data_IF_780199287516
#
_entry.id   IF_780199287516
#
_cell.length_a   1.000
_cell.length_b   1.000
_cell.length_c   1.000
_cell.angle_alpha   90.00
_cell.angle_beta   90.00
_cell.angle_gamma   90.00
#
_symmetry.space_group_name_H-M   'P 1'
#
loop_
_entity.id
_entity.type
_entity.pdbx_description
1 polymer ?
#
# COMPACT_ATOMS: atom_id res chain seq x y z
N UNK A 1 1.95 28.79 -16.29
CA UNK A 1 1.69 29.28 -14.85
C UNK A 1 1.54 28.06 -14.22
N UNK A 2 0.45 26.97 -14.46
CA UNK A 2 0.42 25.94 -13.72
C UNK A 2 1.77 25.34 -13.14
N UNK A 3 3.03 24.84 -13.66
CA UNK A 3 4.02 24.17 -12.87
C UNK A 3 4.70 25.01 -11.74
N UNK A 4 4.19 26.30 -11.58
CA UNK A 4 4.74 27.67 -10.42
C UNK A 4 3.75 26.86 -9.16
N UNK A 5 2.49 26.50 -9.67
CA UNK A 5 0.98 26.12 -8.49
C UNK A 5 1.81 24.74 -7.95
N UNK A 6 2.48 23.79 -9.15
CA UNK A 6 2.89 22.61 -8.69
C UNK A 6 4.16 22.66 -7.43
N UNK A 7 4.74 23.68 -7.72
CA UNK A 7 6.43 23.74 -7.02
C UNK A 7 5.77 24.20 -5.86
N UNK A 8 4.62 24.91 -5.60
CA UNK A 8 4.46 26.04 -4.48
C UNK A 8 3.44 24.74 -3.74
N UNK A 9 3.17 23.76 -4.24
CA UNK A 9 2.43 23.00 -3.44
C UNK A 9 3.60 22.10 -2.84
N UNK A 10 4.63 21.70 -3.20
CA UNK A 10 6.01 20.50 -3.56
C UNK A 10 6.60 21.59 -2.36
N UNK A 11 6.75 22.69 -2.17
CA UNK A 11 7.39 23.69 -1.23
C UNK A 11 6.64 23.43 0.50
N UNK A 12 5.23 23.82 -0.06
CA UNK A 12 4.36 23.10 1.28
C UNK A 12 4.33 22.07 1.85
N UNK A 13 4.01 21.26 1.47
CA UNK A 13 5.04 19.62 1.65
C UNK A 13 5.84 19.66 2.41
N UNK A 14 6.89 19.62 1.46
CA UNK A 14 8.20 20.36 2.65
C UNK A 14 8.33 21.10 3.90
N UNK A 15 7.38 21.93 3.44
CA UNK A 15 7.46 22.79 5.09
C UNK A 15 6.56 22.04 5.87
N UNK A 16 5.69 21.33 5.52
CA UNK A 16 4.55 20.95 6.58
C UNK A 16 5.62 19.66 7.51
N UNK A 17 6.05 19.33 6.35
CA UNK A 17 6.84 17.85 6.65
C UNK A 17 8.27 17.99 8.00
N UNK A 18 8.47 19.39 7.77
CA UNK A 18 10.03 19.46 8.33
C UNK A 18 9.10 20.14 9.54
N UNK A 19 7.98 21.11 9.76
CA UNK A 19 7.74 21.91 10.64
C UNK A 19 6.66 21.00 11.67
N UNK A 20 6.24 19.85 11.12
CA UNK A 20 5.21 18.95 12.11
C UNK A 20 5.35 18.04 13.22
N UNK A 21 5.24 18.37 14.15
CA UNK A 21 5.64 18.02 15.81
C UNK A 21 5.34 16.00 15.24
N UNK A 22 6.34 15.36 14.60
CA UNK A 22 6.13 13.68 14.19
C UNK A 22 6.13 12.99 15.79
N UNK A 23 5.16 11.67 15.57
CA UNK A 23 5.06 10.94 16.51
C UNK A 23 5.92 9.88 16.45
N UNK A 24 6.17 9.25 15.24
CA UNK A 24 7.17 7.87 14.84
C UNK A 24 7.96 8.98 13.59
N UNK A 25 9.29 8.15 13.65
CA UNK A 25 10.44 8.61 12.65
C UNK A 25 9.99 8.56 11.08
N UNK A 26 8.68 7.31 11.22
CA UNK A 26 8.23 7.41 9.90
C UNK A 26 6.96 7.33 10.17
N UNK A 27 6.01 8.21 9.88
CA UNK A 27 4.63 7.83 9.46
C UNK A 27 3.61 7.83 8.72
N UNK A 28 2.00 7.75 8.58
CA UNK A 28 1.50 7.37 7.75
C UNK A 28 1.20 8.80 6.56
N UNK A 29 1.34 9.59 7.56
CA UNK A 29 1.58 11.52 6.93
C UNK A 29 2.83 11.51 6.20
N UNK A 30 3.89 10.69 6.58
CA UNK A 30 5.19 10.68 5.77
C UNK A 30 5.24 9.89 4.51
N UNK A 31 4.41 8.85 4.57
CA UNK A 31 4.15 8.10 3.24
C UNK A 31 3.54 8.88 2.36
N UNK A 32 2.22 9.05 2.85
CA UNK A 32 1.42 10.13 2.53
C UNK A 32 2.14 11.26 1.40
N UNK A 33 3.01 12.19 2.30
CA UNK A 33 3.44 13.29 2.21
C UNK A 33 4.29 12.47 0.41
N UNK A 34 5.34 12.07 0.61
CA UNK A 34 6.04 10.76 -0.22
C UNK A 34 5.19 10.91 -1.40
N UNK A 35 4.15 9.91 -1.66
CA UNK A 35 3.59 9.36 -2.71
C UNK A 35 2.38 10.72 -3.50
N UNK A 36 1.69 11.65 -2.47
CA UNK A 36 1.31 12.91 -2.91
C UNK A 36 2.44 13.64 -3.63
N UNK A 37 3.75 14.06 -3.13
CA UNK A 37 4.81 14.76 -3.81
C UNK A 37 5.27 13.85 -5.05
N UNK A 38 5.50 12.39 -5.19
CA UNK A 38 5.53 11.58 -6.50
C UNK A 38 5.00 12.49 -7.64
N UNK A 39 3.56 11.73 -7.09
CA UNK A 39 2.50 11.49 -8.32
C UNK A 39 1.48 13.17 -8.86
N UNK A 40 1.76 14.25 -7.83
CA UNK A 40 0.91 15.59 -8.04
C UNK A 40 1.83 16.52 -7.43
N UNK A 41 2.94 16.59 -7.63
CA UNK A 41 3.93 17.27 -7.32
C UNK A 41 4.85 17.24 -8.47
N UNK A 42 5.77 16.27 -8.29
CA UNK A 42 7.48 15.72 -9.33
C UNK A 42 7.02 15.41 -10.66
N UNK A 43 5.97 14.42 -10.90
CA UNK A 43 5.02 13.90 -12.38
C UNK A 43 5.03 14.87 -12.77
N UNK A 44 3.40 15.93 -12.58
CA UNK A 44 3.40 16.91 -13.07
C UNK A 44 3.88 17.73 -14.38
N UNK A 45 5.00 18.60 -12.86
CA UNK A 45 6.06 19.23 -13.16
C UNK A 45 7.00 18.47 -14.67
N UNK A 46 7.46 17.26 -14.49
CA UNK A 46 8.05 16.48 -15.38
C UNK A 46 7.01 16.58 -16.87
N UNK A 47 6.14 16.21 -16.82
CA UNK A 47 4.79 16.37 -17.83
C UNK A 47 5.31 17.57 -18.19
N UNK A 48 5.38 18.85 -17.57
CA UNK A 48 5.49 20.13 -17.97
C UNK A 48 6.44 19.93 -18.69
N UNK A 49 7.61 20.34 -18.19
CA UNK A 49 9.16 19.95 -19.28
C UNK A 49 9.30 18.99 -20.20
N UNK A 50 9.17 17.87 -19.92
CA UNK A 50 9.42 16.77 -20.96
C UNK A 50 8.17 16.51 -22.16
N UNK A 51 7.05 16.76 -21.52
CA UNK A 51 6.24 16.71 -22.62
C UNK A 51 5.22 14.93 -22.41
N UNK A 52 4.92 14.56 -23.58
CA UNK A 52 4.51 13.01 -23.38
C UNK A 52 5.78 12.12 -24.06
N UNK A 53 6.92 12.55 -23.96
CA UNK A 53 8.01 11.78 -23.99
C UNK A 53 8.05 10.99 -23.05
N UNK A 54 7.39 11.06 -21.32
CA UNK A 54 7.88 10.58 -20.51
C UNK A 54 6.72 9.72 -20.33
N UNK A 55 5.34 9.84 -21.13
CA UNK A 55 4.58 8.49 -20.93
C UNK A 55 5.26 7.29 -21.76
N UNK A 56 4.55 6.32 -21.32
CA UNK A 56 4.59 4.91 -21.61
C UNK A 56 3.80 5.21 -23.11
N UNK A 57 4.55 4.78 -23.92
CA UNK A 57 3.61 4.76 -25.47
C UNK A 57 1.98 4.14 -25.29
N UNK A 58 1.81 3.07 -24.38
CA UNK A 58 0.50 2.69 -24.41
C UNK A 58 -0.65 3.28 -23.70
N UNK A 59 -0.08 4.59 -23.22
CA UNK A 59 -1.04 6.11 -22.38
C UNK A 59 -1.28 6.59 -23.70
N UNK A 60 -0.65 6.96 -25.05
CA UNK A 60 -1.18 7.50 -25.97
C UNK A 60 -1.91 7.38 -26.82
N UNK A 61 -2.32 6.15 -26.55
CA UNK A 61 -3.13 5.32 -27.85
C UNK A 61 -5.11 6.26 -27.08
N UNK A 62 -5.02 6.60 -25.71
CA UNK A 62 -5.85 7.52 -25.05
C UNK A 62 -6.36 9.09 -25.34
N UNK A 63 -7.67 9.40 -25.30
CA UNK A 63 -7.74 11.06 -25.45
C UNK A 63 -6.71 11.67 -24.45
N UNK A 64 -5.63 12.22 -24.70
CA UNK A 64 -4.54 13.01 -23.69
C UNK A 64 -5.36 13.95 -23.24
N UNK A 65 -5.28 14.35 -21.89
CA UNK A 65 -6.51 15.75 -21.48
C UNK A 65 -4.99 16.38 -21.18
N UNK A 66 -4.04 15.79 -20.63
CA UNK A 66 -3.41 16.63 -19.54
C UNK A 66 -2.83 17.77 -20.38
N UNK A 67 -2.86 18.74 -19.81
CA UNK A 67 -2.42 20.54 -19.74
C UNK A 67 -3.52 21.29 -20.62
N UNK A 68 -4.94 20.26 -20.71
CA UNK A 68 -5.91 21.17 -21.53
C UNK A 68 -7.08 21.50 -20.46
N UNK A 69 -6.90 21.44 -19.01
CA UNK A 69 -7.79 21.92 -18.13
C UNK A 69 -6.79 22.83 -17.25
N UNK A 70 -6.86 23.98 -17.01
CA UNK A 70 -6.27 24.90 -16.54
C UNK A 70 -6.44 24.80 -14.99
N UNK A 71 -7.83 24.26 -14.44
CA UNK A 71 -8.08 24.18 -12.95
C UNK A 71 -7.65 23.08 -12.52
N UNK A 72 -6.42 22.35 -13.26
CA UNK A 72 -6.18 20.86 -12.75
C UNK A 72 -5.32 21.10 -11.48
N UNK A 73 -4.05 22.11 -11.43
CA UNK A 73 -3.22 22.60 -10.76
C UNK A 73 -3.56 23.08 -9.44
N UNK A 74 -5.09 23.94 -9.43
CA UNK A 74 -5.11 24.55 -8.18
C UNK A 74 -6.13 23.73 -8.03
N UNK A 75 -6.75 22.63 -7.88
CA UNK A 75 -7.45 21.21 -7.68
C UNK A 75 -6.89 20.33 -7.09
N UNK A 76 -5.59 20.25 -7.58
CA UNK A 76 -4.67 19.84 -6.70
C UNK A 76 -4.11 20.38 -5.36
N UNK A 77 -3.68 21.44 -5.74
CA UNK A 77 -3.40 22.45 -4.59
C UNK A 77 -4.45 21.76 -3.24
N UNK A 78 -5.79 22.46 -4.06
CA UNK A 78 -6.70 23.22 -2.84
C UNK A 78 -6.85 21.43 -2.12
N UNK A 79 -6.74 20.36 -2.87
CA UNK A 79 -7.22 19.19 -2.11
C UNK A 79 -6.12 19.01 -1.26
N UNK A 80 -4.96 19.42 -1.23
CA UNK A 80 -3.76 18.95 -0.33
C UNK A 80 -4.38 20.01 0.82
N UNK A 81 -4.92 21.49 0.20
CA UNK A 81 -5.33 22.03 1.96
C UNK A 81 -6.56 21.45 2.44
N UNK A 82 -7.18 21.09 1.99
CA UNK A 82 -8.37 20.32 2.46
C UNK A 82 -7.94 18.89 3.67
N UNK A 83 -7.12 18.27 2.66
CA UNK A 83 -6.52 17.61 3.72
C UNK A 83 -5.44 17.76 5.19
N UNK A 84 -5.31 18.71 5.01
CA UNK A 84 -4.48 19.14 6.19
C UNK A 84 -5.45 20.13 7.16
N UNK A 85 -6.60 20.29 6.35
CA UNK A 85 -7.55 20.87 7.13
C UNK A 85 -8.05 19.37 8.06
N UNK A 86 -8.59 18.65 7.26
CA UNK A 86 -8.61 17.64 8.00
C UNK A 86 -8.21 16.68 9.05
N UNK A 87 -7.33 16.67 9.05
CA UNK A 87 -5.87 16.27 9.77
C UNK A 87 -5.80 17.14 10.88
N UNK A 88 -6.19 18.57 10.68
CA UNK A 88 -5.52 19.27 11.99
C UNK A 88 -7.00 18.99 13.25
N UNK A 89 -8.38 18.17 12.69
CA UNK A 89 -9.20 18.18 13.27
C UNK A 89 -8.78 17.69 14.85
N UNK A 90 -8.43 17.88 15.65
CA UNK A 90 -8.13 17.52 17.14
C UNK A 90 -9.04 16.54 17.16
N UNK A 91 -10.48 16.96 17.75
CA UNK A 91 -11.55 16.65 18.50
C UNK A 91 -11.92 14.99 17.89
N UNK A 92 -11.55 14.85 16.45
CA UNK A 92 -11.84 13.09 16.10
C UNK A 92 -10.84 12.46 16.58
N UNK A 93 -9.28 12.25 17.22
CA UNK A 93 -8.22 11.76 17.63
C UNK A 93 -7.91 11.53 19.14
N UNK A 94 -8.70 12.91 19.98
CA UNK A 94 -9.12 12.78 21.41
C UNK A 94 -9.30 11.97 21.74
N UNK A 95 -11.11 11.49 21.36
CA UNK A 95 -11.83 10.45 21.86
C UNK A 95 -10.93 9.47 22.15
N UNK A 96 -10.24 8.57 21.05
CA UNK A 96 -9.15 7.38 20.67
C UNK A 96 -8.18 7.66 21.79
N UNK A 97 -7.57 8.14 21.87
CA UNK A 97 -6.67 8.79 23.09
C UNK A 97 -7.14 8.08 24.15
N UNK A 98 -8.22 8.39 24.73
CA UNK A 98 -9.12 8.04 26.33
C UNK A 98 -9.34 6.41 26.29
N UNK A 99 -9.32 5.61 25.30
CA UNK A 99 -9.08 3.95 25.21
C UNK A 99 -7.72 3.47 25.69
N UNK A 100 -7.75 2.39 26.25
CA UNK A 100 -6.79 1.81 26.80
C UNK A 100 -6.88 0.39 25.82
N UNK A 101 -6.20 -0.42 25.45
CA UNK A 101 -6.49 -1.78 24.69
C UNK A 101 -5.22 -2.45 25.25
N UNK A 102 -5.68 -3.04 26.03
CA UNK A 102 -5.09 -4.67 26.66
C UNK A 102 -5.28 -5.80 25.90
N UNK A 103 -4.60 -6.15 25.29
CA UNK A 103 -3.96 -7.48 25.32
C UNK A 103 -3.63 -8.89 26.35
N UNK A 104 -4.50 -9.72 26.50
CA UNK A 104 -4.09 -10.71 27.79
C UNK A 104 -3.98 -12.08 27.23
N UNK A 105 -2.68 -12.00 26.16
CA UNK A 105 -2.32 -13.24 25.53
C UNK A 105 -0.75 -13.41 25.46
N UNK A 106 -0.50 -14.73 26.08
CA UNK A 106 0.45 -15.30 26.42
C UNK A 106 1.52 -15.14 25.58
N UNK A 107 2.66 -15.08 25.59
CA UNK A 107 4.11 -15.58 24.38
C UNK A 107 3.42 -17.25 24.05
N UNK A 108 3.15 -17.67 24.78
CA UNK A 108 2.87 -19.63 24.61
C UNK A 108 1.76 -19.51 23.85
N UNK A 109 0.41 -18.66 24.21
CA UNK A 109 -0.76 -19.11 23.01
C UNK A 109 -0.28 -17.62 21.74
N UNK A 110 0.67 -16.84 21.98
CA UNK A 110 1.14 -16.57 20.20
C UNK A 110 1.76 -17.21 19.71
N UNK A 111 2.56 -17.91 20.34
CA UNK A 111 3.29 -18.86 18.97
C UNK A 111 1.93 -19.77 18.65
N UNK A 112 0.96 -20.43 19.20
CA UNK A 112 0.08 -21.25 19.09
C UNK A 112 -0.74 -20.43 17.67
N UNK A 113 -0.83 -19.50 17.74
CA UNK A 113 -1.81 -18.16 17.06
C UNK A 113 -0.75 -18.41 15.91
N UNK A 114 0.79 -18.22 15.42
CA UNK A 114 1.34 -18.05 14.76
C UNK A 114 1.38 -19.22 13.55
N UNK A 115 1.65 -20.18 14.74
CA UNK A 115 1.67 -21.62 14.09
C UNK A 115 0.05 -22.29 12.90
N UNK A 116 -0.92 -21.71 14.33
CA UNK A 116 -2.54 -22.00 13.18
C UNK A 116 -2.43 -20.71 11.55
N UNK A 117 -2.29 -19.56 12.05
CA UNK A 117 -1.75 -18.79 10.58
C UNK A 117 -0.93 -19.17 9.72
N UNK A 118 0.37 -20.13 9.81
CA UNK A 118 1.00 -20.62 8.90
C UNK A 118 0.07 -21.86 8.33
N UNK A 119 -0.52 -22.36 8.73
CA UNK A 119 -1.61 -23.78 8.74
C UNK A 119 -2.33 -23.32 8.04
N UNK A 120 -3.21 -21.82 7.84
CA UNK A 120 -4.17 -21.44 7.45
C UNK A 120 -3.92 -21.00 5.97
N UNK A 121 -2.39 -20.43 5.96
CA UNK A 121 -1.45 -19.92 4.86
C UNK A 121 -0.79 -21.02 4.16
N UNK A 122 -0.85 -22.24 4.42
CA UNK A 122 0.24 -23.07 3.53
C UNK A 122 -1.25 -23.85 3.07
N UNK A 123 -2.68 -24.44 3.73
CA UNK A 123 -4.25 -24.70 3.18
C UNK A 123 -4.32 -23.63 2.34
N UNK A 124 -4.16 -21.78 1.86
CA UNK A 124 -4.74 -21.70 1.13
C UNK A 124 -3.27 -21.62 -0.56
N UNK A 125 -2.40 -21.85 -0.14
CA UNK A 125 -1.21 -22.15 -0.76
C UNK A 125 -1.79 -23.22 -1.38
N UNK A 126 -1.49 -24.32 -0.88
CA UNK A 126 -2.05 -25.67 -1.83
C UNK A 126 -3.36 -25.61 -2.94
N UNK A 127 -4.48 -25.11 -1.90
CA UNK A 127 -5.57 -24.94 -2.80
C UNK A 127 -5.19 -24.84 -4.21
N UNK A 128 -4.75 -22.98 -3.93
CA UNK A 128 -4.32 -22.64 -5.00
C UNK A 128 -3.51 -22.98 -5.90
N UNK A 129 -2.90 -23.40 -5.64
CA UNK A 129 -1.63 -24.02 -6.62
C UNK A 129 -2.40 -25.41 -6.90
N UNK A 130 -2.82 -26.12 -6.82
CA UNK A 130 -3.70 -27.02 -6.64
C UNK A 130 -4.63 -27.15 -8.11
N UNK A 131 -5.59 -25.74 -7.76
CA UNK A 131 -6.58 -25.50 -8.60
C UNK A 131 -6.02 -24.84 -9.78
N UNK A 132 -4.83 -24.67 -10.13
CA UNK A 132 -4.12 -24.16 -10.77
C UNK A 132 -3.04 -24.95 -11.73
N UNK A 133 -3.28 -26.19 -11.58
CA UNK A 133 -2.62 -27.31 -12.05
C UNK A 133 -1.28 -27.73 -11.52
N UNK A 134 -0.92 -26.79 -10.33
CA UNK A 134 0.41 -27.27 -10.03
C UNK A 134 1.17 -25.96 -9.97
N UNK A 135 2.51 -26.05 -9.05
CA UNK A 135 3.42 -24.88 -8.65
C UNK A 135 4.35 -24.48 -9.88
N UNK A 136 4.80 -25.01 -10.35
CA UNK A 136 5.47 -24.71 -11.70
C UNK A 136 4.21 -24.12 -12.95
N UNK A 137 2.68 -24.42 -13.57
CA UNK A 137 2.31 -23.96 -14.08
C UNK A 137 1.69 -22.88 -13.26
N UNK A 138 1.73 -22.63 -11.77
CA UNK A 138 1.19 -21.06 -11.48
C UNK A 138 2.24 -20.35 -11.81
N UNK A 139 3.92 -20.50 -11.86
CA UNK A 139 4.77 -19.29 -11.71
C UNK A 139 4.88 -18.69 -13.18
N UNK A 140 4.28 -20.17 -14.09
CA UNK A 140 4.65 -19.79 -15.45
C UNK A 140 3.44 -18.86 -15.87
N UNK A 141 2.08 -19.34 -15.06
CA UNK A 141 1.07 -18.29 -15.82
C UNK A 141 0.66 -16.76 -14.60
N UNK A 142 2.28 -17.02 -13.82
CA UNK A 142 1.89 -15.54 -12.82
C UNK A 142 1.72 -14.30 -13.39
N UNK A 143 2.43 -14.05 -14.64
CA UNK A 143 2.26 -12.71 -15.14
C UNK A 143 0.59 -12.58 -16.28
N UNK A 144 0.18 -13.97 -16.65
CA UNK A 144 -1.16 -13.95 -17.52
C UNK A 144 -2.68 -13.73 -15.82
N UNK A 145 -2.35 -14.35 -14.44
CA UNK A 145 -3.29 -13.58 -13.77
C UNK A 145 -2.82 -12.20 -13.17
N UNK A 146 -1.62 -11.68 -13.15
CA UNK A 146 -1.67 -10.04 -12.99
C UNK A 146 -2.28 -9.61 -13.53
N UNK A 147 -2.32 -9.74 -15.39
CA UNK A 147 -2.69 -8.78 -16.18
C UNK A 147 -4.37 -8.97 -16.28
N UNK A 148 -4.86 -10.05 -15.52
CA UNK A 148 -6.62 -9.86 -16.24
C UNK A 148 -6.45 -10.96 -16.94
N UNK A 149 -5.42 -11.50 -17.90
CA UNK A 149 -5.70 -12.38 -18.96
C UNK A 149 -6.31 -13.88 -19.00
N UNK A 150 -5.80 -14.46 -17.47
CA UNK A 150 -6.75 -15.55 -17.00
C UNK A 150 -7.18 -15.34 -15.74
N UNK A 151 -8.40 -15.89 -15.29
CA UNK A 151 -9.07 -16.05 -14.15
C UNK A 151 -8.58 -16.98 -13.59
N UNK A 152 -7.57 -16.91 -12.47
CA UNK A 152 -7.51 -18.36 -11.61
C UNK A 152 -9.23 -19.00 -10.55
N UNK A 153 -9.19 -19.85 -10.71
CA UNK A 153 -10.01 -20.49 -10.20
C UNK A 153 -10.62 -20.56 -8.64
N UNK A 154 -9.48 -20.10 -8.01
CA UNK A 154 -8.86 -20.08 -6.60
C UNK A 154 -8.16 -18.57 -6.40
N UNK A 155 -8.47 -17.42 -7.20
CA UNK A 155 -7.73 -16.22 -7.00
C UNK A 155 -7.64 -15.49 -5.88
N UNK A 156 -9.42 -15.99 -5.14
CA UNK A 156 -9.69 -15.09 -3.72
C UNK A 156 -8.14 -15.72 -2.45
N UNK A 157 -8.03 -16.85 -2.86
CA UNK A 157 -7.32 -17.10 -2.15
C UNK A 157 -5.63 -16.61 -1.64
N UNK A 158 -5.30 -15.68 -2.99
CA UNK A 158 -4.14 -14.89 -2.74
C UNK A 158 -4.71 -14.23 -1.98
N UNK A 159 -5.62 -13.38 -1.43
CA UNK A 159 -6.09 -12.58 -0.26
C UNK A 159 -5.42 -12.86 1.15
N UNK A 160 -4.68 -14.31 1.12
CA UNK A 160 -4.32 -14.71 2.38
C UNK A 160 -2.81 -14.67 2.63
N UNK A 161 -1.93 -14.46 1.35
CA UNK A 161 -1.13 -14.25 0.81
C UNK A 161 -0.19 -12.95 1.92
N UNK A 162 -0.78 -12.31 1.69
CA UNK A 162 -0.17 -10.69 2.76
C UNK A 162 -0.01 -11.27 4.61
N UNK A 163 -0.59 -12.40 4.77
CA UNK A 163 -0.25 -12.69 6.34
C UNK A 163 1.14 -13.07 6.31
N UNK A 164 1.93 -14.09 5.61
CA UNK A 164 3.12 -13.92 5.17
C UNK A 164 4.21 -12.76 6.08
N UNK A 165 3.62 -11.68 5.59
CA UNK A 165 4.33 -10.64 5.40
C UNK A 165 3.93 -10.27 6.98
N UNK A 166 3.19 -10.01 7.41
CA UNK A 166 2.82 -9.92 9.18
C UNK A 166 3.73 -10.75 9.98
N UNK A 167 3.82 -12.22 9.34
CA UNK A 167 4.36 -12.95 10.15
C UNK A 167 5.65 -12.60 10.47
N UNK A 168 6.47 -12.51 8.56
CA UNK A 168 7.95 -11.68 8.40
C UNK A 168 8.26 -10.68 9.27
N UNK A 169 7.48 -9.94 9.15
CA UNK A 169 7.23 -8.79 9.93
C UNK A 169 7.63 -8.58 11.22
N UNK A 170 7.07 -9.66 12.15
CA UNK A 170 6.70 -9.79 13.08
C UNK A 170 7.72 -10.80 14.01
N UNK A 171 8.22 -11.82 12.95
CA UNK A 171 9.03 -12.73 13.68
C UNK A 171 10.25 -11.93 13.55
N UNK A 172 10.90 -11.07 12.53
CA UNK A 172 11.96 -9.97 12.57
C UNK A 172 11.73 -9.27 13.58
N UNK A 173 10.73 -8.61 13.93
CA UNK A 173 10.70 -7.63 15.46
C UNK A 173 11.59 -8.54 16.35
N UNK A 174 10.50 -9.75 16.85
CA UNK A 174 11.11 -10.71 18.15
C UNK A 174 12.46 -11.19 17.48
N UNK A 175 13.05 -11.04 16.80
CA UNK A 175 14.58 -11.81 16.79
C UNK A 175 15.52 -11.08 16.75
N UNK A 176 15.17 -9.63 15.62
CA UNK A 176 16.57 -8.46 15.55
C UNK A 176 16.25 -7.36 16.69
N UNK A 177 15.03 -7.30 16.85
CA UNK A 177 14.89 -5.93 17.79
C UNK A 177 14.47 -5.32 19.29
N UNK A 178 13.56 -6.79 19.23
CA UNK A 178 13.31 -7.08 20.83
C UNK A 178 14.67 -8.08 21.91
N UNK A 179 15.17 -9.50 20.66
CA UNK A 179 15.68 -10.18 21.48
C UNK A 179 15.42 -11.21 22.80
N UNK A 180 14.59 -10.73 23.40
CA UNK A 180 14.18 -11.05 24.85
C UNK A 180 13.12 -11.74 24.82
N UNK A 181 12.78 -12.97 23.97
CA UNK A 181 11.94 -13.86 23.64
C UNK A 181 12.18 -15.07 24.34
N UNK A 182 11.40 -15.88 25.25
CA UNK A 182 11.51 -17.44 25.63
C UNK A 182 11.87 -18.37 24.81
N UNK A 183 11.14 -17.59 23.42
CA UNK A 183 10.92 -18.89 22.45
C UNK A 183 12.08 -17.89 21.22
N UNK A 184 12.82 -17.90 21.33
CA UNK A 184 13.63 -17.09 20.38
C UNK A 184 14.22 -17.96 19.01
N UNK A 185 14.42 -19.21 19.65
CA UNK A 185 14.69 -20.30 18.35
C UNK A 185 13.10 -20.81 17.78
N UNK A 186 12.19 -20.64 18.66
CA UNK A 186 11.23 -21.24 17.49
C UNK A 186 10.45 -19.90 16.60
N UNK A 187 11.12 -18.12 17.26
CA UNK A 187 10.73 -17.45 16.20
C UNK A 187 11.89 -17.16 15.60
N UNK A 188 13.12 -18.46 15.00
CA UNK A 188 14.11 -17.97 14.21
C UNK A 188 13.39 -19.34 12.84
N UNK A 189 13.22 -20.18 13.52
CA UNK A 189 11.95 -21.45 12.36
C UNK A 189 11.06 -20.53 11.72
N UNK A 190 10.28 -20.23 12.67
CA UNK A 190 9.19 -19.21 11.87
C UNK A 190 9.76 -18.19 10.54
N UNK A 191 10.76 -17.05 10.94
CA UNK A 191 11.62 -16.14 10.64
C UNK A 191 12.28 -17.05 9.04
N UNK A 192 12.71 -17.89 9.08
CA UNK A 192 13.29 -18.50 7.94
C UNK A 192 12.09 -19.60 7.05
N UNK A 193 10.79 -19.73 7.45
CA UNK A 193 9.96 -20.31 7.03
C UNK A 193 8.82 -19.16 6.14
N UNK A 194 8.89 -18.05 6.68
CA UNK A 194 8.75 -16.91 6.09
C UNK A 194 9.47 -16.46 5.04
N UNK A 195 10.85 -16.40 4.95
CA UNK A 195 11.70 -15.93 4.37
C UNK A 195 11.39 -16.99 2.45
N UNK A 196 11.03 -18.05 3.43
CA UNK A 196 10.92 -19.63 2.10
C UNK A 196 9.64 -19.00 1.19
N UNK A 197 8.74 -18.75 2.09
CA UNK A 197 7.32 -18.64 1.26
C UNK A 197 7.39 -16.61 0.82
N UNK A 198 8.39 -15.80 1.53
CA UNK A 198 8.68 -14.76 0.68
C UNK A 198 8.65 -14.59 -0.96
N UNK A 199 10.00 -15.92 -1.21
CA UNK A 199 10.51 -16.15 -1.61
C UNK A 199 9.46 -16.71 -3.18
N UNK A 200 8.74 -17.13 -2.70
CA UNK A 200 7.53 -18.31 -3.23
C UNK A 200 6.26 -17.39 -3.77
N UNK A 201 6.33 -16.41 -2.83
CA UNK A 201 4.74 -15.47 -3.36
C UNK A 201 5.00 -13.86 -4.03
N UNK A 202 6.81 -13.94 -3.98
CA UNK A 202 7.64 -13.12 -5.19
C UNK A 202 7.41 -13.81 -6.44
N UNK A 203 7.51 -15.17 -6.83
CA UNK A 203 7.20 -15.74 -7.79
C UNK A 203 6.12 -16.48 -8.52
N UNK A 204 5.11 -16.35 -7.21
CA UNK A 204 3.68 -16.52 -7.44
C UNK A 204 2.93 -15.44 -7.71
N UNK A 205 3.48 -13.92 -7.53
CA UNK A 205 3.14 -12.68 -7.80
C UNK A 205 3.26 -11.57 -9.14
N UNK A 206 4.72 -12.35 -9.65
CA UNK A 206 5.65 -11.44 -10.76
C UNK A 206 5.24 -10.09 -10.57
N UNK A 207 5.89 -9.21 -9.11
CA UNK A 207 5.73 -8.38 -8.24
C UNK A 207 7.23 -7.41 -8.17
N UNK A 208 7.74 -7.11 -8.72
CA UNK A 208 8.70 -5.83 -8.10
C UNK A 208 8.49 -5.20 -7.19
N UNK A 209 7.31 -4.98 -6.96
CA UNK A 209 6.56 -3.95 -5.71
C UNK A 209 6.31 -4.35 -4.84
N UNK A 210 6.21 -5.74 -4.46
CA UNK A 210 6.14 -6.33 -3.63
C UNK A 210 7.71 -6.67 -3.01
N UNK A 211 8.84 -6.79 -3.50
CA UNK A 211 9.70 -6.45 -2.97
C UNK A 211 10.78 -5.41 -2.52
N UNK A 212 10.57 -4.46 -2.89
CA UNK A 212 10.24 -3.15 -2.67
C UNK A 212 10.17 -2.96 -1.39
N UNK A 213 8.15 -3.44 -0.86
CA UNK A 213 7.59 -3.00 -0.11
C UNK A 213 7.97 -3.92 0.89
N UNK A 214 8.43 -5.13 0.94
CA UNK A 214 9.27 -5.94 2.12
C UNK A 214 10.55 -5.48 2.70
N UNK A 215 11.33 -4.84 1.66
CA UNK A 215 12.71 -4.68 2.17
C UNK A 215 12.59 -3.33 2.82
N UNK A 216 12.03 -2.37 2.06
CA UNK A 216 11.70 -0.66 2.81
C UNK A 216 10.59 -1.26 4.39
N UNK A 217 9.55 -2.27 4.25
CA UNK A 217 9.38 -2.59 5.60
C UNK A 217 10.37 -2.89 6.69
N UNK A 218 11.19 -3.47 6.48
CA UNK A 218 12.28 -4.18 7.64
C UNK A 218 12.78 -3.03 8.04
N UNK A 219 13.53 -1.67 7.19
CA UNK A 219 13.96 -0.53 7.51
C UNK A 219 12.90 0.29 8.06
N UNK A 220 12.03 0.36 7.99
CA UNK A 220 10.91 1.19 8.01
C UNK A 220 10.69 1.07 9.64
N UNK A 221 10.51 -0.44 10.09
CA UNK A 221 10.49 -1.17 11.10
C UNK A 221 11.48 -0.99 12.02
N UNK A 222 12.63 -1.00 11.35
CA UNK A 222 13.81 -1.08 11.92
C UNK A 222 14.07 0.23 12.97
N UNK A 223 14.08 1.60 11.58
CA UNK A 223 14.34 3.03 11.90
C UNK A 223 13.10 3.83 13.19
N UNK A 224 12.02 3.15 13.43
CA UNK A 224 10.99 3.29 14.03
C UNK A 224 11.32 3.01 15.07
N UNK A 225 11.76 1.62 15.44
CA UNK A 225 11.99 1.68 16.64
C UNK A 225 13.12 1.35 17.41
N UNK A 226 14.22 1.74 16.97
CA UNK A 226 15.38 2.84 17.47
C UNK A 226 15.55 3.85 17.15
N UNK A 227 14.10 4.75 16.68
CA UNK A 227 13.79 5.98 16.01
C UNK A 227 15.42 6.99 15.61
N UNK A 228 15.91 6.32 14.73
CA UNK A 228 17.00 6.89 14.03
C UNK A 228 16.86 6.77 12.50
N UNK A 229 17.46 7.42 11.79
CA UNK A 229 17.44 7.09 10.57
C UNK A 229 18.85 5.91 10.18
N UNK A 230 18.50 5.18 9.39
CA UNK A 230 20.04 4.70 8.37
C UNK A 230 20.65 4.89 7.60
N UNK A 231 20.60 5.89 7.05
CA UNK A 231 21.37 6.70 6.12
C UNK A 231 21.49 5.71 5.27
N UNK A 232 23.10 4.87 5.29
CA UNK A 232 23.93 4.09 4.78
C UNK A 232 22.46 2.95 4.05
N UNK A 233 21.69 2.26 4.88
CA UNK A 233 20.93 1.31 4.35
C UNK A 233 19.99 2.09 3.54
N UNK A 234 19.27 3.24 4.02
CA UNK A 234 18.52 3.89 2.94
C UNK A 234 18.93 3.99 1.68
N UNK A 235 20.17 4.37 1.47
CA UNK A 235 21.15 4.53 0.03
C UNK A 235 20.96 3.00 -0.51
N UNK A 236 21.71 1.91 0.08
CA UNK A 236 21.62 0.98 -0.33
C UNK A 236 20.24 0.10 -0.83
N UNK A 237 19.36 0.50 -0.06
CA UNK A 237 18.00 -0.02 -0.60
C UNK A 237 17.56 0.88 -2.40
N UNK A 238 18.01 2.15 -1.81
CA UNK A 238 17.81 2.92 -3.32
C UNK A 238 18.37 2.41 -4.35
N UNK A 239 19.90 2.24 -4.04
CA UNK A 239 20.60 1.91 -5.61
C UNK A 239 19.78 0.11 -5.78
N UNK A 240 19.78 -0.82 -4.81
CA UNK A 240 19.23 -1.90 -4.77
C UNK A 240 17.31 -1.70 -6.09
N UNK A 241 16.55 -0.45 -5.17
CA UNK A 241 15.49 -0.28 -6.02
C UNK A 241 15.32 0.27 -7.28
N UNK A 242 16.79 1.14 -7.45
CA UNK A 242 16.71 1.21 -8.96
C UNK A 242 17.03 -0.50 -9.83
N UNK A 243 18.01 -0.94 -9.31
CA UNK A 243 18.17 -2.55 -9.66
C UNK A 243 16.72 -2.95 -9.81
N UNK A 244 16.27 -3.41 -9.02
CA UNK A 244 14.57 -4.13 -9.32
C UNK A 244 13.57 -3.15 -10.52
N UNK A 245 13.92 -2.38 -9.95
CA UNK A 245 12.49 -1.63 -10.81
C UNK A 245 13.17 -1.64 -12.65
N UNK A 246 14.66 -1.65 -12.53
CA UNK A 246 14.85 -1.66 -13.94
C UNK A 246 15.13 -3.00 -14.48
N UNK A 247 15.46 -4.32 -13.55
CA UNK A 247 15.50 -5.63 -14.53
C UNK A 247 14.51 -6.14 -13.61
N UNK A 248 13.51 -6.27 -12.92
CA UNK A 248 12.77 -6.60 -12.44
C UNK A 248 11.74 -7.84 -13.53
N UNK A 249 11.15 -6.63 -13.66
CA UNK A 249 10.04 -7.45 -15.01
C UNK A 249 10.76 -7.83 -16.47
N UNK A 250 12.18 -8.01 -16.70
CA UNK A 250 13.16 -8.43 -17.42
C UNK A 250 12.97 -9.75 -17.07
N UNK A 251 13.56 -10.17 -15.99
CA UNK A 251 13.76 -11.06 -15.12
C UNK A 251 12.44 -11.89 -14.85
N UNK A 252 11.38 -11.71 -14.40
CA UNK A 252 10.21 -12.19 -14.02
C UNK A 252 9.36 -12.84 -15.33
N UNK A 253 9.74 -11.94 -16.50
CA UNK A 253 8.83 -12.82 -17.74
C UNK A 253 9.54 -13.61 -18.33
N UNK A 254 11.37 -13.81 -18.03
CA UNK A 254 12.21 -14.83 -18.47
C UNK A 254 12.31 -16.07 -17.76
N UNK A 255 11.64 -15.84 -16.44
CA UNK A 255 11.35 -16.93 -15.01
C UNK A 255 10.65 -17.95 -16.08
N UNK A 256 9.38 -18.08 -16.47
CA UNK A 256 9.00 -19.54 -17.42
C UNK A 256 9.78 -20.00 -18.33
N UNK A 257 10.51 -19.53 -19.25
CA UNK A 257 11.40 -20.17 -20.16
C UNK A 257 12.19 -20.66 -19.26
N UNK A 258 13.04 -20.27 -18.21
CA UNK A 258 13.93 -21.44 -17.49
C UNK A 258 13.44 -22.48 -16.89
N UNK A 259 12.05 -22.50 -16.34
CA UNK A 259 11.87 -23.47 -16.01
C UNK A 259 10.61 -24.53 -16.78
N UNK A 260 10.46 -24.11 -18.03
CA UNK A 260 9.98 -25.23 -19.11
C UNK A 260 10.97 -25.34 -19.70
N UNK A 261 12.09 -24.92 -20.23
CA UNK A 261 13.08 -25.10 -21.00
C UNK A 261 14.76 -24.94 -20.55
N UNK A 262 15.21 -24.13 -20.52
CA UNK A 262 16.64 -24.26 -20.52
C UNK A 262 17.16 -22.49 -19.45
N UNK A 263 18.31 -22.31 -19.49
CA UNK A 263 18.90 -21.80 -18.85
C UNK A 263 19.32 -20.27 -20.26
N UNK A 264 19.64 -21.38 -21.38
CA UNK A 264 20.06 -20.13 -22.41
C UNK A 264 18.91 -19.53 -23.41
N UNK A 265 17.52 -19.81 -23.22
CA UNK A 265 16.32 -19.18 -23.51
C UNK A 265 15.76 -18.35 -22.61
N UNK A 266 16.19 -18.55 -21.12
CA UNK A 266 15.70 -17.45 -20.16
C UNK A 266 17.33 -16.15 -20.66
N UNK A 267 18.01 -16.40 -21.25
CA UNK A 267 19.24 -15.37 -21.08
C UNK A 267 18.63 -14.81 -22.13
N UNK A 268 17.99 -15.31 -23.22
CA UNK A 268 17.64 -14.55 -24.20
C UNK A 268 16.43 -13.91 -24.09
N UNK A 269 15.81 -14.20 -23.85
CA UNK A 269 13.78 -13.60 -23.05
C UNK A 269 14.67 -12.56 -22.35
N UNK A 270 15.66 -12.61 -21.65
CA UNK A 270 15.42 -11.66 -20.50
C UNK A 270 16.97 -10.48 -21.25
N UNK A 271 17.49 -10.75 -22.21
CA UNK A 271 18.39 -9.61 -23.07
C UNK A 271 17.38 -9.00 -23.96
N UNK A 272 16.38 -9.97 -24.42
CA UNK A 272 15.22 -9.40 -25.27
C UNK A 272 14.60 -8.58 -24.87
N UNK A 273 13.90 -8.64 -23.32
CA UNK A 273 13.05 -7.75 -23.19
C UNK A 273 13.79 -6.27 -22.37
N UNK A 274 14.67 -6.51 -22.19
CA UNK A 274 15.83 -5.57 -21.93
C UNK A 274 16.38 -4.32 -22.94
N UNK A 275 16.42 -4.75 -24.30
CA UNK A 275 16.50 -4.62 -25.68
C UNK A 275 15.57 -3.58 -26.11
N UNK A 276 14.37 -4.19 -25.85
CA UNK A 276 12.92 -3.74 -26.46
C UNK A 276 12.76 -2.32 -25.47
N UNK A 277 13.30 -2.53 -24.58
CA UNK A 277 12.62 -1.67 -23.06
C UNK A 277 13.66 -0.27 -23.19
N UNK A 278 15.01 -0.79 -23.57
CA UNK A 278 16.08 0.45 -23.93
C UNK A 278 16.09 1.50 -25.36
N UNK A 279 15.30 0.59 -25.91
CA UNK A 279 14.45 1.24 -27.45
C UNK A 279 13.63 1.84 -27.08
N UNK A 280 12.22 1.70 -26.21
CA UNK A 280 11.42 2.53 -25.80
C UNK A 280 11.20 3.06 -24.71
N UNK A 281 12.65 3.97 -24.35
CA UNK A 281 13.27 5.06 -23.51
C UNK A 281 12.44 5.20 -22.67
N UNK A 282 12.46 3.87 -21.97
CA UNK A 282 11.55 3.62 -20.25
C UNK A 282 11.55 4.78 -19.40
N UNK A 283 10.98 5.53 -19.39
CA UNK A 283 11.31 6.40 -18.84
C UNK A 283 10.42 6.38 -16.84
N UNK A 284 11.03 6.22 -15.79
CA UNK A 284 10.29 5.61 -14.36
C UNK A 284 9.45 6.38 -14.13
N UNK A 285 9.38 7.90 -14.39
CA UNK A 285 8.28 8.39 -14.17
C UNK A 285 7.12 8.16 -15.12
N UNK A 286 6.66 7.58 -15.82
CA UNK A 286 5.60 7.26 -16.77
C UNK A 286 4.76 6.15 -16.00
N UNK A 287 5.56 5.10 -14.68
CA UNK A 287 4.85 4.53 -13.89
C UNK A 287 3.90 5.42 -13.02
N UNK A 288 4.62 6.88 -12.80
CA UNK A 288 3.59 7.98 -12.28
C UNK A 288 3.09 8.24 -12.40
N UNK A 289 2.48 8.52 -13.65
CA UNK A 289 1.87 9.59 -14.77
C UNK A 289 0.13 9.40 -14.92
N UNK A 290 -0.64 7.99 -14.64
CA UNK A 290 -1.17 7.94 -14.56
C UNK A 290 -2.62 8.46 -13.21
N UNK A 291 -2.37 9.16 -12.06
CA UNK A 291 -2.82 9.29 -11.36
C UNK A 291 -3.23 11.12 -11.50
N UNK A 292 -2.09 11.77 -12.05
CA UNK A 292 -2.63 12.86 -12.66
C UNK A 292 -3.47 13.24 -13.88
N UNK A 293 -2.89 12.27 -15.02
CA UNK A 293 -3.68 12.02 -16.44
C UNK A 293 -5.36 11.48 -15.42
N UNK A 294 -5.36 10.74 -15.21
CA UNK A 294 -6.45 10.07 -14.58
C UNK A 294 -7.74 10.96 -13.71
N UNK A 295 -6.70 11.93 -13.13
CA UNK A 295 -7.47 13.27 -12.69
C UNK A 295 -7.90 14.41 -13.80
N UNK A 296 -7.03 14.60 -15.03
CA UNK A 296 -7.48 15.36 -16.16
C UNK A 296 -8.46 14.56 -16.63
N UNK A 297 -8.54 13.59 -16.61
CA UNK A 297 -9.89 12.86 -17.68
C UNK A 297 -11.23 12.96 -16.75
N UNK A 298 -11.31 12.41 -15.83
CA UNK A 298 -12.48 12.55 -14.90
C UNK A 298 -12.50 14.18 -14.18
N UNK A 299 -11.94 15.23 -14.23
CA UNK A 299 -12.28 16.68 -14.32
C UNK A 299 -12.83 17.17 -15.49
N UNK A 300 -12.75 16.22 -17.19
CA UNK A 300 -13.07 17.06 -18.11
C UNK A 300 -14.30 16.09 -18.28
N UNK A 301 -14.59 14.90 -18.17
CA UNK A 301 -15.82 13.89 -18.52
C UNK A 301 -16.99 13.80 -17.77
N UNK A 302 -16.24 13.61 -15.98
CA UNK A 302 -17.92 13.95 -15.56
C UNK A 302 -18.70 14.70 -14.44
N UNK A 303 -19.72 14.79 -14.72
CA UNK A 303 -21.19 16.00 -15.26
C UNK A 303 -21.50 15.84 -16.29
N UNK A 304 -20.33 15.98 -17.08
CA UNK A 304 -20.76 15.75 -18.72
C UNK A 304 -21.45 14.88 -19.66
N UNK A 305 -20.17 13.84 -19.34
CA UNK A 305 -20.32 12.36 -20.59
C UNK A 305 -20.48 11.85 -19.12
N UNK A 306 -20.22 11.94 -17.73
CA UNK A 306 -20.27 10.65 -17.10
C UNK A 306 -20.55 10.96 -16.12
N UNK A 307 -22.24 10.04 -15.10
CA UNK A 307 -22.92 10.13 -14.08
C UNK A 307 -22.09 10.28 -13.11
N UNK A 308 -22.03 11.04 -11.89
CA UNK A 308 -21.47 11.37 -10.44
C UNK A 308 -21.91 9.69 -10.09
N UNK A 309 -20.30 9.21 -9.19
CA UNK A 309 -20.84 7.87 -8.16
C UNK A 309 -20.89 7.93 -7.11
N UNK A 310 -20.95 9.28 -6.43
CA UNK A 310 -21.38 9.51 -5.34
C UNK A 310 -20.54 8.33 -4.02
N UNK A 311 -19.52 8.18 -4.33
CA UNK A 311 -18.60 7.92 -3.23
C UNK A 311 -18.85 5.79 -3.29
N UNK A 312 -19.74 5.62 -4.12
CA UNK A 312 -20.55 4.35 -4.14
C UNK A 312 -19.13 2.93 -4.20
N UNK A 313 -17.85 3.46 -4.56
CA UNK A 313 -16.98 2.62 -5.02
C UNK A 313 -16.47 2.00 -3.68
N UNK A 314 -16.97 2.93 -2.47
CA UNK A 314 -16.08 2.08 -1.19
C UNK A 314 -17.39 1.23 -0.31
N UNK A 315 -18.77 1.28 -0.77
CA UNK A 315 -19.47 0.60 -0.29
C UNK A 315 -19.39 -0.76 -1.25
N UNK A 316 -19.06 -0.64 -2.59
CA UNK A 316 -19.02 -1.89 -3.86
C UNK A 316 -17.61 -3.02 -3.31
N UNK A 317 -16.34 -1.78 -2.64
CA UNK A 317 -15.45 -2.53 -2.38
C UNK A 317 -15.37 -3.43 -1.34
N UNK A 318 -16.32 -3.35 -0.55
CA UNK A 318 -16.85 -4.04 0.67
C UNK A 318 -17.54 -5.21 0.46
N UNK A 319 -18.64 -4.82 -0.62
CA UNK A 319 -19.24 -6.33 -1.16
C UNK A 319 -18.35 -7.15 -2.41
N UNK A 320 -17.59 -6.76 -3.05
CA UNK A 320 -16.59 -7.09 -3.47
C UNK A 320 -15.88 -8.00 -2.56
N UNK A 321 -15.73 -7.65 -1.34
CA UNK A 321 -14.43 -8.73 -0.90
C UNK A 321 -15.65 -10.14 -0.73
N UNK A 322 -16.66 -10.36 -0.54
CA UNK A 322 -17.43 -11.91 -1.11
C UNK A 322 -17.02 -12.45 -2.27
N UNK A 323 -17.17 -13.50 -2.04
CA UNK A 323 -16.85 -14.66 -3.43
C UNK A 323 -17.62 -14.47 -4.41
N UNK A 324 -17.97 -13.47 -4.96
CA UNK A 324 -18.99 -12.91 -6.56
C UNK A 324 -19.26 -13.55 -7.26
N UNK A 325 -18.26 -14.70 -7.67
CA UNK A 325 -17.91 -15.60 -8.45
C UNK A 325 -18.83 -16.94 -8.49
N UNK A 326 -18.81 -17.15 -6.89
CA UNK A 326 -19.24 -18.59 -6.19
C UNK A 326 -20.76 -18.24 -5.99
N UNK A 327 -21.00 -17.36 -6.11
CA UNK A 327 -22.40 -16.82 -6.31
C UNK A 327 -23.41 -16.70 -7.67
N UNK A 328 -22.43 -16.37 -8.21
CA UNK A 328 -22.61 -16.31 -9.86
C UNK A 328 -23.27 -14.63 -9.90
N UNK A 329 -22.73 -13.49 -9.15
CA UNK A 329 -22.98 -12.45 -9.50
C UNK A 329 -21.83 -11.72 -9.95
N UNK A 330 -22.45 -10.83 -11.14
CA UNK A 330 -21.56 -9.48 -11.86
C UNK A 330 -20.83 -8.87 -11.07
N UNK A 331 -19.26 -9.06 -11.24
CA UNK A 331 -18.99 -7.54 -10.22
C UNK A 331 -19.63 -6.31 -11.01
N UNK A 332 -19.37 -5.39 -9.88
CA UNK A 332 -20.14 -4.16 -10.44
C UNK A 332 -18.51 -3.07 -11.05
N UNK A 333 -19.44 -2.37 -12.22
CA UNK A 333 -17.99 -1.75 -12.72
C UNK A 333 -17.56 -0.59 -11.86
N UNK A 334 -16.35 -1.23 -11.03
CA UNK A 334 -15.27 -0.20 -10.23
C UNK A 334 -15.05 1.02 -11.16
N UNK A 335 -14.36 2.43 -10.55
CA UNK A 335 -14.01 3.73 -11.02
C UNK A 335 -12.89 2.91 -11.59
N UNK A 336 -11.71 1.87 -11.52
CA UNK A 336 -10.38 1.42 -12.07
C UNK A 336 -10.91 1.25 -13.83
N UNK A 337 -12.49 0.38 -13.73
CA UNK A 337 -12.63 -0.12 -15.32
C UNK A 337 -13.37 1.62 -16.09
N UNK A 338 -13.79 1.92 -15.61
CA UNK A 338 -14.22 3.29 -15.80
C UNK A 338 -12.76 4.18 -16.22
N UNK A 339 -11.78 4.43 -15.09
CA UNK A 339 -10.99 4.92 -15.66
C UNK A 339 -10.19 4.60 -17.08
N UNK A 340 -9.67 3.36 -17.00
CA UNK A 340 -9.02 2.66 -18.01
C UNK A 340 -10.05 2.94 -19.40
N UNK A 341 -11.21 2.54 -19.45
CA UNK A 341 -12.20 3.07 -20.50
C UNK A 341 -11.96 4.33 -21.14
N UNK A 342 -11.88 5.69 -20.32
CA UNK A 342 -11.76 6.31 -20.51
C UNK A 342 -10.11 6.98 -20.97
N UNK A 343 -9.53 6.47 -20.63
CA UNK A 343 -8.22 6.79 -20.92
C UNK A 343 -7.41 6.02 -22.19
N UNK A 344 -7.92 4.60 -22.51
CA UNK A 344 -7.64 3.38 -23.28
C UNK A 344 -8.80 3.31 -24.39
N UNK A 345 -10.00 3.43 -24.14
CA UNK A 345 -10.95 2.71 -24.73
C UNK A 345 -11.21 1.76 -24.80
N UNK A 346 -10.80 1.10 -23.86
CA UNK A 346 -10.76 -1.04 -23.28
C UNK A 346 -11.48 -1.05 -22.37
N UNK A 347 -12.76 -1.90 -22.13
CA UNK A 347 -13.44 -1.82 -20.52
C UNK A 347 -12.54 -3.16 -20.02
N UNK A 348 -11.61 -2.76 -19.31
CA UNK A 348 -10.83 -3.92 -18.73
C UNK A 348 -10.24 -2.89 -17.78
N UNK A 349 -9.42 -3.70 -16.59
CA UNK A 349 -9.00 -3.04 -15.01
C UNK A 349 -7.52 -2.73 -15.31
N UNK A 350 -7.16 -2.02 -15.86
CA UNK A 350 -5.92 -1.82 -15.72
C UNK A 350 -5.61 -0.26 -15.11
N UNK A 351 -5.69 0.47 -15.57
CA UNK A 351 -4.94 1.86 -15.13
C UNK A 351 -6.19 2.83 -13.72
N UNK A 352 -4.69 2.77 -13.05
CA UNK A 352 -5.28 3.00 -11.49
C UNK A 352 -5.69 4.56 -11.62
N UNK A 353 -7.06 4.72 -10.65
CA UNK A 353 -6.89 6.29 -11.01
C UNK A 353 -6.21 7.30 -10.23
N UNK A 354 -5.73 7.06 -8.82
CA UNK A 354 -5.60 7.45 -7.96
C UNK A 354 -6.70 8.43 -7.28
N UNK A 355 -6.12 8.70 -6.03
CA UNK A 355 -6.79 9.12 -4.85
C UNK A 355 -7.75 10.50 -5.26
N UNK A 356 -7.24 11.19 -6.27
CA UNK A 356 -7.74 12.57 -6.12
C UNK A 356 -8.76 12.53 -7.61
N UNK A 357 -8.43 11.30 -8.75
CA UNK A 357 -9.44 10.97 -9.61
C UNK A 357 -10.21 10.60 -9.22
N UNK A 358 -9.98 8.87 -8.48
CA UNK A 358 -11.22 8.67 -7.53
C UNK A 358 -12.31 9.43 -6.89
N UNK A 359 -11.93 9.98 -6.47
CA UNK A 359 -13.26 11.59 -5.40
C UNK A 359 -13.79 12.28 -7.09
N UNK A 360 -12.73 12.21 -7.82
CA UNK A 360 -13.44 13.46 -8.97
C UNK A 360 -14.22 12.65 -9.88
N UNK A 361 -14.27 10.99 -10.31
CA UNK A 361 -15.15 10.48 -10.62
C UNK A 361 -16.75 10.27 -9.38
N UNK A 362 -16.22 10.36 -8.45
CA UNK A 362 -17.11 10.74 -7.07
C UNK A 362 -18.10 12.02 -7.30
N UNK A 363 -17.89 13.07 -7.33
CA UNK A 363 -18.70 14.60 -7.37
C UNK A 363 -17.68 15.44 -7.73
N UNK A 364 -17.01 15.31 -8.86
CA UNK A 364 -15.71 16.50 -9.86
C UNK A 364 -15.40 16.62 -8.58
N UNK A 365 -14.55 18.16 -8.78
CA UNK A 365 -14.06 18.83 -7.75
C UNK A 365 -14.16 18.64 -6.58
N UNK A 366 -15.72 18.75 -5.97
CA UNK A 366 -16.23 18.99 -5.02
C UNK A 366 -16.06 17.62 -4.05
N UNK A 367 -16.17 16.22 -5.17
CA UNK A 367 -15.82 15.80 -4.49
C UNK A 367 -14.47 15.23 -3.96
N UNK A 368 -13.48 15.75 -4.72
CA UNK A 368 -11.84 15.79 -4.20
C UNK A 368 -12.15 16.37 -2.90
N UNK A 369 -11.98 17.69 -2.96
CA UNK A 369 -12.51 18.54 -1.36
C UNK A 369 -12.94 17.72 -0.38
N UNK A 370 -14.26 16.90 -0.48
CA UNK A 370 -14.72 16.40 0.38
C UNK A 370 -13.89 14.97 0.53
N UNK A 371 -13.49 14.42 -0.23
CA UNK A 371 -12.61 12.93 0.17
C UNK A 371 -11.40 12.90 0.53
N UNK A 372 -10.77 14.20 0.78
CA UNK A 372 -9.42 14.76 0.76
C UNK A 372 -9.61 14.97 2.50
N UNK A 373 -10.50 15.76 2.37
CA UNK A 373 -10.94 16.15 3.42
C UNK A 373 -10.90 15.15 4.40
N UNK A 374 -11.88 14.08 4.55
CA UNK A 374 -12.05 13.02 5.32
C UNK A 374 -10.69 12.18 5.42
N UNK A 375 -9.99 12.13 4.09
CA UNK A 375 -8.90 11.22 3.93
C UNK A 375 -7.85 11.61 5.18
N UNK A 376 -7.77 12.88 5.24
CA UNK A 376 -7.01 13.83 6.56
C UNK A 376 -7.52 13.31 7.77
N UNK A 377 -8.79 13.25 8.10
CA UNK A 377 -9.19 13.30 9.54
C UNK A 377 -9.21 11.42 9.68
N UNK A 378 -9.51 10.78 8.57
CA UNK A 378 -8.51 9.46 8.71
C UNK A 378 -7.50 8.98 9.30
N UNK A 379 -6.06 10.03 8.45
CA UNK A 379 -4.99 9.78 8.97
C UNK A 379 -4.85 10.57 10.32
N UNK A 380 -5.42 11.97 11.02
CA UNK A 380 -5.52 12.02 12.30
C UNK A 380 -6.38 10.98 13.41
N UNK A 381 -7.22 9.73 12.93
CA UNK A 381 -7.63 9.09 13.62
C UNK A 381 -6.52 8.10 13.76
N UNK A 382 -5.75 7.54 12.93
CA UNK A 382 -5.11 6.41 12.72
C UNK A 382 -3.81 7.05 13.84
N UNK A 383 -3.48 8.15 13.46
CA UNK A 383 -2.21 8.95 14.08
C UNK A 383 -2.34 8.58 15.99
N UNK A 384 -3.48 8.85 16.19
CA UNK A 384 -3.87 9.29 17.43
C UNK A 384 -4.19 7.19 18.51
N UNK A 385 -5.35 6.63 17.28
CA UNK A 385 -4.65 4.99 17.18
C UNK A 385 -2.95 4.17 17.63
N UNK A 386 -2.68 4.48 16.89
CA UNK A 386 -1.05 4.04 17.12
C UNK A 386 0.11 4.65 18.23
N UNK A 387 -0.17 5.66 18.46
CA UNK A 387 0.34 6.23 19.23
C UNK A 387 -0.18 5.55 20.76
N UNK A 388 -1.39 5.40 21.23
CA UNK A 388 -1.98 4.22 21.96
C UNK A 388 -1.71 3.06 21.99
N UNK A 389 -1.48 2.82 20.61
CA UNK A 389 -1.04 0.81 20.38
C UNK A 389 0.16 0.79 20.77
N UNK A 390 1.52 1.48 20.01
CA UNK A 390 2.66 2.09 20.09
C UNK A 390 3.08 2.06 22.03
N UNK A 391 2.83 2.93 22.77
CA UNK A 391 2.82 2.69 23.76
C UNK A 391 2.63 1.74 24.78
N UNK A 392 1.63 0.94 24.41
CA UNK A 392 1.02 -0.26 25.26
C UNK A 392 1.84 -1.76 24.91
N UNK A 393 2.42 -1.68 23.39
CA UNK A 393 2.77 -2.79 22.73
C UNK A 393 3.50 -2.49 21.77
N UNK A 394 5.11 -2.05 22.11
CA UNK A 394 5.73 -2.03 21.13
C UNK A 394 6.22 -3.00 19.72
N UNK A 395 5.55 -4.39 19.78
CA UNK A 395 5.41 -5.03 18.44
C UNK A 395 4.24 -4.73 17.67
N UNK A 396 3.61 -3.37 17.89
CA UNK A 396 2.04 -2.87 16.79
C UNK A 396 3.07 -2.04 16.02
N UNK A 397 4.47 -1.28 16.03
CA UNK A 397 5.22 -1.33 14.59
C UNK A 397 5.12 -2.22 13.55
N UNK A 398 4.58 -2.99 13.36
CA UNK A 398 4.45 -4.16 12.20
C UNK A 398 3.40 -3.56 11.77
N UNK A 399 1.90 -3.46 12.36
CA UNK A 399 0.74 -2.59 12.02
C UNK A 399 1.09 -1.45 11.49
N UNK A 400 1.61 -0.44 12.28
CA UNK A 400 1.41 0.97 12.36
C UNK A 400 1.95 0.95 10.62
N UNK A 401 3.40 0.17 10.32
CA UNK A 401 4.40 0.47 9.22
C UNK A 401 3.16 -0.30 8.27
N UNK A 402 2.34 -1.08 8.30
CA UNK A 402 1.31 -1.82 7.09
C UNK A 402 0.53 -1.17 6.89
N UNK A 403 -0.42 -0.25 7.87
CA UNK A 403 -1.42 0.56 7.76
C UNK A 403 -0.94 2.10 7.28
N UNK A 404 0.03 2.22 8.02
CA UNK A 404 0.82 3.33 6.72
C UNK A 404 0.94 3.60 5.73
N UNK A 405 1.51 1.66 4.97
CA UNK A 405 1.64 1.97 4.12
C UNK A 405 0.76 2.29 2.76
N UNK A 406 -0.15 1.12 3.71
CA UNK A 406 -1.56 1.13 2.99
C UNK A 406 -2.12 2.28 2.77
N UNK A 407 -2.06 3.46 3.51
CA UNK A 407 -2.87 4.63 3.63
C UNK A 407 -1.71 5.49 2.83
N UNK A 408 -0.62 5.60 2.84
CA UNK A 408 -0.29 6.76 1.90
C UNK A 408 -0.06 5.71 0.46
N UNK A 409 -0.05 4.68 0.31
CA UNK A 409 0.17 3.82 -1.26
C UNK A 409 -1.46 4.03 -1.90
N UNK A 410 -2.12 4.30 -0.74
CA UNK A 410 -4.21 4.12 -1.91
C UNK A 410 -4.07 6.02 -2.98
N UNK A 411 -2.63 6.71 -1.93
CA UNK A 411 -2.90 7.87 -2.70
C UNK A 411 -2.11 7.73 -4.57
N UNK A 412 -1.55 6.75 -4.87
CA UNK A 412 -1.27 6.36 -5.80
C UNK A 412 -1.92 5.71 -6.60
N UNK A 413 -2.73 4.53 -5.79
CA UNK A 413 -3.70 3.84 -6.61
C UNK A 413 -5.10 3.92 -6.48
N UNK A 414 -5.63 5.00 -5.68
CA UNK A 414 -6.91 5.48 -5.75
C UNK A 414 -8.41 4.47 -6.09
N UNK A 415 -8.02 3.16 -5.69
CA UNK A 415 -9.39 2.03 -5.83
C UNK A 415 -9.71 1.39 -4.07
N UNK A 416 -10.64 1.55 -3.78
CA UNK A 416 -11.23 1.34 -2.66
C UNK A 416 -11.07 -0.78 -2.86
N UNK A 417 -11.43 -1.37 -3.64
CA UNK A 417 -11.15 -2.88 -3.75
C UNK A 417 -9.90 -2.79 -3.83
N UNK A 418 -9.07 -2.51 -4.59
CA UNK A 418 -7.54 -3.18 -4.60
C UNK A 418 -6.65 -2.82 -2.95
N UNK A 419 -7.19 -1.74 -2.60
CA UNK A 419 -6.91 -1.51 -1.18
C UNK A 419 -7.33 -2.20 -0.15
N UNK A 420 -8.81 -2.62 -0.17
CA UNK A 420 -9.17 -3.81 0.98
C UNK A 420 -8.68 -5.28 0.52
N UNK A 421 -8.59 -5.73 -0.96
CA UNK A 421 -7.99 -6.53 -1.29
C UNK A 421 -6.83 -7.23 -0.86
N UNK A 422 -5.92 -6.13 -0.71
CA UNK A 422 -4.09 -6.55 -0.53
C UNK A 422 -3.80 -5.99 0.77
N UNK A 423 -5.42 -5.84 1.61
CA UNK A 423 -4.57 -5.32 3.40
C UNK A 423 -5.75 -6.21 4.01
N UNK A 424 -6.40 -7.20 3.35
CA UNK A 424 -7.89 -7.96 3.57
C UNK A 424 -7.31 -8.69 4.67
N UNK A 425 -6.05 -9.23 4.96
CA UNK A 425 -5.85 -10.40 5.68
C UNK A 425 -5.15 -9.55 7.15
N UNK A 426 -5.10 -8.40 6.76
CA UNK A 426 -4.30 -7.25 7.71
C UNK A 426 -5.96 -6.66 8.28
N UNK A 427 -6.65 -7.07 8.15
CA UNK A 427 -7.74 -6.29 8.53
C UNK A 427 -7.92 -7.65 9.51
N UNK A 428 -8.30 -8.71 9.21
CA UNK A 428 -8.60 -9.70 9.78
C UNK A 428 -7.69 -9.82 10.84
N UNK A 429 -6.60 -9.78 10.38
CA UNK A 429 -5.35 -9.93 11.88
C UNK A 429 -5.49 -9.45 12.79
N UNK A 430 -6.04 -7.90 12.55
CA UNK A 430 -6.13 -7.09 13.42
C UNK A 430 -7.68 -7.13 14.35
N UNK A 431 -9.08 -7.44 13.61
CA UNK A 431 -10.27 -8.08 14.05
C UNK A 431 -10.02 -9.40 15.14
N UNK A 432 -9.39 -9.82 15.06
CA UNK A 432 -8.61 -11.33 15.83
C UNK A 432 -8.24 -10.85 17.33
N UNK A 433 -7.38 -9.93 17.07
CA UNK A 433 -6.46 -9.58 17.87
C UNK A 433 -7.51 -8.21 18.59
N UNK A 434 -8.29 -7.29 18.38
CA UNK A 434 -9.51 -6.85 19.08
C UNK A 434 -10.27 -7.29 19.72
N UNK A 435 -11.12 -8.87 18.70
CA UNK A 435 -11.79 -10.01 19.64
C UNK A 435 -10.83 -10.44 21.00
N UNK A 436 -9.59 -10.73 20.85
CA UNK A 436 -8.80 -11.48 21.86
C UNK A 436 -8.52 -10.18 23.01
N UNK A 437 -8.50 -8.78 22.33
CA UNK A 437 -8.46 -7.89 23.38
C UNK A 437 -9.20 -6.77 24.60
N UNK A 438 -8.79 -6.75 25.98
CA UNK A 438 -9.40 -5.90 26.55
C UNK A 438 -9.82 -4.57 25.88
N UNK A 439 -10.90 -3.74 25.81
CA UNK A 439 -10.94 -2.52 25.59
C UNK A 439 -11.47 -1.71 27.10
N UNK A 440 -10.53 -1.15 27.50
CA UNK A 440 -11.10 -0.24 28.88
C UNK A 440 -10.93 1.51 28.31
N UNK A 441 -12.19 2.24 29.19
CA UNK A 441 -11.83 3.37 29.03
C UNK A 441 -11.14 4.11 30.41
N UNK A 442 -10.25 4.98 29.92
CA UNK A 442 -9.75 5.60 31.23
C UNK A 442 -10.65 6.34 31.88
N UNK A 443 -11.57 6.99 31.42
CA UNK A 443 -12.85 7.33 32.76
C UNK A 443 -13.35 6.22 33.65
N UNK A 444 -13.19 5.11 33.40
CA UNK A 444 -13.91 4.01 34.62
C UNK A 444 -12.49 3.85 35.38
N UNK A 445 -11.30 4.38 35.22
CA UNK A 445 -10.52 3.91 36.15
C UNK A 445 -9.95 5.00 37.37
N UNK A 446 -10.20 6.52 36.86
CA UNK A 446 -10.53 7.53 37.57
C UNK A 446 -11.38 7.49 39.30
N UNK A 447 -12.12 6.40 38.66
CA UNK A 447 -13.13 6.16 39.70
C UNK A 447 -12.72 5.23 40.81
N UNK A 448 -11.60 4.69 40.56
CA UNK A 448 -10.92 3.78 41.36
C UNK A 448 -9.81 3.49 41.08
N UNK A 449 -8.73 4.14 42.60
CA UNK A 449 -7.77 4.27 42.90
C UNK A 449 -6.43 5.40 42.62
N UNK A 450 -6.44 6.23 43.19
CA UNK A 450 -5.32 7.46 43.68
C UNK A 450 -4.85 6.16 44.34
N UNK A 451 -3.74 5.29 44.14
CA UNK A 451 -2.47 4.84 44.91
C UNK A 451 -0.81 5.63 44.10
N UNK A 452 -0.51 5.93 44.40
CA UNK A 452 1.11 6.04 43.89
C UNK A 452 1.81 5.34 43.71
N UNK A 453 2.60 4.80 42.30
CA UNK A 453 3.52 3.99 42.24
C UNK A 453 4.84 4.51 42.22
N UNK A 454 5.86 4.16 42.81
CA UNK A 454 6.87 4.87 42.97
C UNK A 454 7.87 4.79 41.43
N UNK A 455 8.13 5.87 41.13
CA UNK A 455 9.46 6.30 39.79
C UNK A 455 10.46 5.40 39.76
N UNK A 456 10.09 5.03 38.42
CA UNK A 456 11.38 3.76 37.91
C UNK A 456 12.56 4.83 37.65
N UNK A 457 13.67 4.77 38.24
CA UNK A 457 14.88 5.50 37.81
C UNK A 457 15.50 4.61 36.60
N UNK A 458 15.31 4.64 35.71
CA UNK A 458 16.39 4.83 34.54
C UNK A 458 17.72 4.75 34.73
N UNK A 459 18.63 3.68 35.09
CA UNK A 459 20.27 3.66 34.65
C UNK A 459 20.02 3.18 33.49
N UNK A 460 20.76 4.24 32.91
CA UNK A 460 21.87 4.65 31.58
C UNK A 460 23.20 3.49 32.14
N UNK A 461 23.30 2.65 31.15
CA UNK A 461 24.67 2.36 31.35
C UNK A 461 25.57 2.84 29.70
#
# INVERSE_FOLDING_TARGET
MDYMIYLLLGLLIIYVELTRKRTFLIDHIMIFHFFYFLVYVLTPIMLYFYGTDILNKDLQLGKFYFGKNPFTSIVVFLAYLFFLLGFSMRSAGERISHFSISLKISEKKLIHLIFFAYFILFLALIIFVQGEGGLIKTIQNSELYRSGVIFAKYGFLKRFFPLNTILLFYTYYKIFLEKESRYLQTYKLFFTLSLILFTLFVALNNSRGFILAHILGLYVITAIYYHNYFLKYMLTIGLLGILIIKYGDPLFYAIPAWVDHDFDLFLKEFNTRIENRNLEDHNIFANFAHPIISLETSLALVGEQLGFRYFVDFLQAIVALLPNKMFGIEDPQFVMVLNTEMNYGEKISIVLPGILALFAYSLHAVGVFIGMFFYGLLGRILLELFKTLYRQYNASIVFIYMISFTYGYFVFRGSPRNALFDSFILFVTIAVLLMLSRITSEKSKEKMITVDFPRIRKKVQ
#
